data_IF_976939003137
#
_entry.id   IF_976939003137
#
_cell.length_a   1.000
_cell.length_b   1.000
_cell.length_c   1.000
_cell.angle_alpha   90.00
_cell.angle_beta   90.00
_cell.angle_gamma   90.00
#
_symmetry.space_group_name_H-M   'P 1'
#
loop_
_entity.id
_entity.type
_entity.pdbx_description
1 polymer ?
#
# COMPACT_ATOMS: atom_id res chain seq x y z
N UNK A 1 3.84 14.06 -7.08
CA UNK A 1 3.13 14.19 -8.34
C UNK A 1 1.61 13.66 -7.87
N UNK A 2 0.24 14.68 -8.20
CA UNK A 2 -0.69 14.15 -7.97
C UNK A 2 -1.44 14.26 -8.87
N UNK A 3 -2.24 13.21 -8.50
CA UNK A 3 -3.30 11.94 -9.52
C UNK A 3 -4.83 13.16 -9.24
N UNK A 4 -4.89 12.88 -10.65
CA UNK A 4 -6.19 13.67 -11.20
C UNK A 4 -7.42 12.87 -10.09
N UNK A 5 -7.57 11.26 -10.02
CA UNK A 5 -8.55 10.65 -9.27
C UNK A 5 -8.52 10.71 -8.04
N UNK A 6 -7.63 11.07 -7.29
CA UNK A 6 -7.25 11.54 -5.88
C UNK A 6 -8.01 12.94 -5.26
N UNK A 7 -9.05 13.43 -6.32
CA UNK A 7 -9.95 14.53 -5.96
C UNK A 7 -10.94 13.82 -5.32
N UNK A 8 -11.96 12.82 -6.03
CA UNK A 8 -12.63 12.12 -5.65
C UNK A 8 -13.12 11.73 -4.05
N UNK A 9 -11.55 11.35 -3.52
CA UNK A 9 -11.44 10.56 -2.18
C UNK A 9 -10.42 11.78 -1.31
N UNK A 10 -10.30 12.88 -1.40
CA UNK A 10 -10.23 13.84 -0.60
C UNK A 10 -10.88 14.07 0.84
N UNK A 11 -12.24 14.12 0.78
CA UNK A 11 -12.57 13.92 2.33
C UNK A 11 -12.44 12.48 2.96
N UNK A 12 -12.50 10.93 2.22
CA UNK A 12 -12.32 10.03 2.87
C UNK A 12 -10.47 10.21 3.62
N UNK A 13 -9.87 10.32 2.54
CA UNK A 13 -7.91 10.87 3.29
C UNK A 13 -7.93 12.02 4.36
N UNK A 14 -9.19 13.00 4.19
CA UNK A 14 -8.76 13.76 5.58
C UNK A 14 -9.18 13.10 6.41
N UNK A 15 -10.30 12.22 6.66
CA UNK A 15 -10.81 11.40 7.96
C UNK A 15 -9.54 10.35 8.21
N UNK A 16 -8.88 9.90 7.40
CA UNK A 16 -7.71 8.80 7.21
C UNK A 16 -6.72 9.44 8.30
N UNK A 17 -6.63 10.74 7.29
CA UNK A 17 -5.12 11.67 8.87
C UNK A 17 -6.06 12.12 9.77
N UNK A 18 -6.93 12.15 10.03
CA UNK A 18 -7.96 12.59 11.50
C UNK A 18 -7.73 11.16 12.08
N UNK A 19 -8.26 10.35 12.00
CA UNK A 19 -7.91 8.80 12.89
C UNK A 19 -6.75 8.42 12.94
N UNK A 20 -5.68 8.76 12.29
CA UNK A 20 -4.15 8.34 12.48
C UNK A 20 -4.12 9.59 13.73
N UNK A 21 -4.47 10.62 13.84
CA UNK A 21 -3.58 11.53 14.56
C UNK A 21 -4.44 11.53 15.92
N UNK A 22 -5.94 11.31 16.14
CA UNK A 22 -6.37 10.73 17.03
C UNK A 22 -6.46 9.53 17.92
N UNK A 23 -5.95 8.59 16.75
CA UNK A 23 -5.93 7.05 17.25
C UNK A 23 -4.33 6.66 18.25
N UNK A 24 -3.66 6.17 16.96
CA UNK A 24 -1.94 5.94 17.38
C UNK A 24 -1.20 6.97 17.61
N UNK A 25 -1.34 7.88 17.00
CA UNK A 25 -0.21 9.23 17.37
C UNK A 25 -0.72 9.50 17.93
N UNK A 26 -1.80 10.00 19.05
CA UNK A 26 -2.14 10.72 20.16
C UNK A 26 -1.94 9.74 21.86
N UNK A 27 -1.91 8.11 21.31
CA UNK A 27 -1.50 7.38 22.02
C UNK A 27 0.05 7.23 22.29
N UNK A 28 0.86 7.50 21.20
CA UNK A 28 2.03 7.56 21.20
C UNK A 28 3.08 8.78 19.91
N UNK A 29 3.21 9.67 20.69
CA UNK A 29 3.98 11.00 19.98
C UNK A 29 5.22 10.74 19.46
N UNK A 30 5.85 9.81 20.26
CA UNK A 30 7.25 9.46 19.54
C UNK A 30 6.70 8.96 17.93
N UNK A 31 6.26 8.45 17.83
CA UNK A 31 5.60 8.31 16.47
C UNK A 31 5.86 9.21 15.32
N UNK A 32 6.29 10.55 15.92
CA UNK A 32 6.23 11.64 15.08
C UNK A 32 7.55 11.26 14.24
N UNK A 33 8.65 10.91 14.90
CA UNK A 33 9.96 10.62 14.46
C UNK A 33 10.52 9.99 13.29
N UNK A 34 9.57 8.56 13.28
CA UNK A 34 8.90 7.52 12.17
C UNK A 34 8.54 8.49 11.24
N UNK A 35 7.30 9.01 11.60
CA UNK A 35 6.05 9.62 10.51
C UNK A 35 7.43 10.74 9.76
N UNK A 36 8.28 10.77 9.65
CA UNK A 36 8.97 12.04 9.81
C UNK A 36 10.31 11.65 8.72
N UNK A 37 10.36 10.49 8.84
CA UNK A 37 11.48 9.86 8.01
C UNK A 37 10.42 9.07 6.34
N UNK A 38 8.92 9.35 6.61
CA UNK A 38 8.52 8.91 5.46
C UNK A 38 7.96 9.83 4.53
N UNK A 39 8.78 11.44 5.18
CA UNK A 39 8.51 12.55 3.73
C UNK A 39 9.02 12.02 2.76
N UNK A 40 8.21 12.19 0.96
CA UNK A 40 7.84 11.96 0.07
C UNK A 40 8.57 10.53 -0.17
N UNK A 41 8.18 9.25 0.36
CA UNK A 41 7.75 7.86 0.33
C UNK A 41 6.86 7.57 -0.35
N UNK A 42 6.89 7.23 -1.58
CA UNK A 42 5.10 6.74 -2.44
C UNK A 42 4.81 6.18 -1.90
N UNK A 43 4.97 4.80 -1.34
CA UNK A 43 3.89 3.93 -0.29
C UNK A 43 3.63 4.74 0.82
N UNK A 44 3.94 5.49 1.54
CA UNK A 44 3.38 6.30 2.29
C UNK A 44 1.83 7.16 2.04
N UNK A 45 2.68 8.08 0.91
CA UNK A 45 1.57 9.22 0.27
C UNK A 45 0.57 8.79 -0.38
N UNK A 46 0.75 7.09 -1.00
CA UNK A 46 -0.41 6.60 -2.10
C UNK A 46 -1.13 5.41 -1.34
N UNK A 47 -0.85 4.68 -0.30
CA UNK A 47 -1.13 3.56 -0.29
C UNK A 47 -2.78 3.90 0.24
N UNK A 48 -2.72 4.59 1.14
CA UNK A 48 -4.04 4.86 1.70
C UNK A 48 -5.26 5.42 0.62
N UNK A 49 -4.57 6.46 -0.86
CA UNK A 49 -5.26 6.44 -1.48
C UNK A 49 -5.98 5.32 -2.52
N UNK A 50 -4.59 4.81 -3.21
CA UNK A 50 -5.38 3.36 -3.43
C UNK A 50 -5.65 2.36 -3.09
N UNK A 51 -5.90 2.61 -1.71
CA UNK A 51 -7.07 1.49 -0.82
C UNK A 51 -8.42 1.75 -0.97
N UNK A 52 -8.45 3.08 -1.28
CA UNK A 52 -10.12 3.91 -0.73
C UNK A 52 -10.69 3.46 -2.28
N UNK A 53 -9.69 3.77 -4.06
CA UNK A 53 -10.18 3.46 -4.96
C UNK A 53 -10.27 1.64 -5.20
N UNK A 54 -9.70 1.16 -4.41
CA UNK A 54 -9.76 -0.45 -4.94
C UNK A 54 -11.57 -0.90 -3.99
N UNK A 55 -11.57 -0.23 -3.11
CA UNK A 55 -12.67 -0.46 -2.08
C UNK A 55 -14.07 -0.15 -3.04
N UNK A 56 -13.63 1.47 -3.56
CA UNK A 56 -14.79 2.36 -4.00
C UNK A 56 -15.35 1.25 -5.22
N UNK A 57 -14.66 0.73 -6.02
CA UNK A 57 -14.26 -0.51 -7.38
C UNK A 57 -15.45 -1.52 -6.79
N UNK A 58 -14.86 -2.51 -5.71
CA UNK A 58 -16.23 -3.28 -5.44
C UNK A 58 -17.13 -3.06 -4.22
N UNK A 59 -17.27 -1.53 -4.45
CA UNK A 59 -18.48 -1.01 -4.11
C UNK A 59 -18.99 -1.65 -2.30
N UNK A 60 -17.19 -0.96 -1.47
CA UNK A 60 -17.47 -1.37 -0.04
C UNK A 60 -17.54 -0.39 0.79
N UNK A 61 -18.45 -0.15 1.68
CA UNK A 61 -19.24 0.88 2.23
C UNK A 61 -18.23 1.74 2.78
N UNK A 62 -18.07 2.81 2.50
CA UNK A 62 -17.38 4.07 2.27
C UNK A 62 -16.64 4.15 3.93
N UNK A 63 -17.04 4.13 5.66
CA UNK A 63 -16.56 3.88 6.59
C UNK A 63 -15.87 2.74 6.63
N UNK A 64 -16.20 1.61 5.96
CA UNK A 64 -15.36 0.29 6.05
C UNK A 64 -13.79 0.72 5.26
N UNK A 65 -14.28 1.34 4.17
CA UNK A 65 -13.38 1.64 3.26
C UNK A 65 -12.56 2.41 3.56
N UNK A 66 -12.39 3.79 4.84
CA UNK A 66 -11.35 4.85 5.52
C UNK A 66 -11.26 4.04 6.49
N UNK A 67 -11.56 2.87 6.86
CA UNK A 67 -11.03 2.08 8.08
C UNK A 67 -10.08 0.91 8.04
N UNK A 68 -10.12 0.50 6.43
CA UNK A 68 -9.25 -0.69 5.96
C UNK A 68 -8.38 0.36 5.40
N UNK A 69 -7.72 1.61 4.52
CA UNK A 69 -7.18 2.92 4.36
C UNK A 69 -6.56 2.88 5.18
N UNK A 70 -6.92 3.74 6.63
CA UNK A 70 -6.48 3.59 7.80
C UNK A 70 -5.49 2.30 7.94
N UNK A 71 -5.83 1.43 8.78
CA UNK A 71 -5.09 -0.31 8.72
C UNK A 71 -4.03 -0.30 7.51
N UNK A 72 -4.23 -0.14 6.58
CA UNK A 72 -2.82 -0.24 5.58
C UNK A 72 -1.71 0.61 5.71
N UNK A 73 -2.67 2.38 6.11
CA UNK A 73 -1.28 3.02 6.73
C UNK A 73 -0.67 2.85 7.99
N UNK A 74 -0.77 1.77 8.74
CA UNK A 74 -0.30 2.21 9.46
C UNK A 74 0.76 0.82 9.90
N UNK A 75 -0.18 -0.48 8.71
CA UNK A 75 0.47 -1.51 8.60
C UNK A 75 2.11 -1.40 7.76
N UNK A 76 1.96 -0.17 6.87
CA UNK A 76 3.12 0.90 5.97
C UNK A 76 4.25 1.12 6.69
N UNK A 77 3.34 2.10 8.27
CA UNK A 77 4.18 2.72 8.89
C UNK A 77 4.92 1.46 9.85
N UNK A 78 4.36 0.54 10.68
CA UNK A 78 4.95 -0.46 11.61
C UNK A 78 5.86 -1.28 10.83
N UNK A 79 5.69 -1.42 9.64
CA UNK A 79 6.47 -2.21 8.77
C UNK A 79 7.65 -1.10 8.58
N UNK A 80 7.97 0.07 8.36
CA UNK A 80 8.68 0.89 7.97
C UNK A 80 9.84 1.40 9.31
N UNK A 81 9.10 0.69 10.28
CA UNK A 81 9.98 1.51 11.56
C UNK A 81 10.87 0.07 11.69
N UNK A 82 10.01 -1.43 11.75
CA UNK A 82 10.67 -2.58 11.67
C UNK A 82 11.88 -2.43 10.51
N UNK A 83 11.75 -2.16 9.30
CA UNK A 83 12.96 -1.66 8.40
C UNK A 83 14.24 -0.89 8.50
N UNK A 84 13.82 -0.16 9.56
CA UNK A 84 14.92 0.95 9.39
C UNK A 84 15.75 0.27 10.53
N UNK A 85 15.41 -0.59 11.33
CA UNK A 85 16.69 -1.39 12.30
C UNK A 85 17.40 -2.48 11.38
N UNK A 86 18.50 -1.96 11.42
CA UNK A 86 19.93 -2.16 11.24
C UNK A 86 20.68 -3.84 11.30
N UNK A 87 21.54 -4.06 10.88
CA UNK A 87 22.39 -5.25 11.97
C UNK A 87 23.72 -4.58 11.86
N UNK A 88 24.52 -5.32 12.44
CA UNK A 88 25.75 -4.95 13.31
C UNK A 88 26.64 -4.37 12.24
N UNK A 89 26.45 -5.16 11.21
CA UNK A 89 27.22 -4.36 9.87
C UNK A 89 26.97 -3.21 9.08
N UNK A 90 25.85 -2.94 9.68
CA UNK A 90 24.99 -1.68 9.02
C UNK A 90 25.10 -0.03 10.49
N UNK A 91 25.77 -1.21 11.34
CA UNK A 91 26.41 -0.13 12.37
C UNK A 91 25.11 -0.21 13.44
N UNK A 92 24.71 -1.09 13.36
CA UNK A 92 23.23 -0.81 14.53
C UNK A 92 23.59 -0.70 16.34
N UNK A 93 23.33 0.58 16.97
CA UNK A 93 22.83 0.81 18.43
C UNK A 93 22.25 -0.04 18.84
N UNK A 94 22.80 -0.37 20.16
CA UNK A 94 22.08 -0.87 21.34
C UNK A 94 21.84 -0.40 22.17
N UNK A 95 20.74 0.64 21.65
CA UNK A 95 20.46 1.83 22.69
C UNK A 95 18.52 1.66 23.10
N UNK A 96 18.17 2.16 23.48
CA UNK A 96 16.94 2.30 23.92
C UNK A 96 15.99 2.53 22.71
N UNK A 97 16.25 3.08 21.45
CA UNK A 97 15.56 3.19 20.42
C UNK A 97 15.52 2.43 19.31
N UNK A 98 16.41 1.25 20.12
CA UNK A 98 16.38 -0.26 19.10
C UNK A 98 15.22 -0.57 19.72
N UNK A 99 15.07 -0.36 21.08
CA UNK A 99 14.19 -1.18 21.41
C UNK A 99 12.44 -0.73 21.50
N UNK A 100 12.50 0.75 21.50
CA UNK A 100 10.90 1.14 21.17
C UNK A 100 11.18 1.21 19.59
N UNK A 101 11.43 1.06 18.92
CA UNK A 101 11.41 0.91 17.55
C UNK A 101 10.87 -0.06 17.11
N UNK A 102 11.36 -1.34 17.91
CA UNK A 102 10.56 -2.67 17.95
C UNK A 102 9.38 -2.83 18.71
N UNK A 103 9.11 -2.22 19.74
CA UNK A 103 7.95 -2.55 20.33
C UNK A 103 6.49 -1.55 19.55
N UNK A 104 7.04 -0.20 19.52
CA UNK A 104 5.97 0.42 18.37
C UNK A 104 5.49 -0.42 17.22
N UNK A 105 6.69 -0.88 16.59
CA UNK A 105 6.37 -1.64 15.09
C UNK A 105 4.62 -3.00 15.31
N UNK A 106 5.54 -3.87 16.84
CA UNK A 106 4.71 -4.99 17.02
C UNK A 106 3.15 -4.22 17.83
N UNK A 107 3.26 -3.28 18.73
CA UNK A 107 2.33 -2.89 19.08
C UNK A 107 1.26 -2.28 18.21
N UNK A 108 1.73 -1.58 17.19
CA UNK A 108 1.07 -1.08 16.20
C UNK A 108 0.12 -2.12 15.38
N UNK A 109 0.82 -3.59 15.54
CA UNK A 109 -0.14 -4.98 15.28
C UNK A 109 -1.09 -5.12 15.63
N UNK A 110 -0.88 -5.27 16.51
CA UNK A 110 -2.35 -5.41 17.92
C UNK A 110 -3.07 -4.12 17.92
N UNK A 111 -2.57 -3.25 17.97
CA UNK A 111 -3.86 -1.95 17.41
C UNK A 111 -4.46 -2.21 16.38
N UNK A 112 -3.94 -2.48 14.79
CA UNK A 112 -4.88 -3.25 13.70
C UNK A 112 -5.52 -4.08 13.99
N UNK A 113 -5.07 -5.79 15.15
CA UNK A 113 -6.19 -6.60 14.83
C UNK A 113 -7.21 -6.13 15.92
N UNK A 114 -7.18 -4.79 16.77
CA UNK A 114 -8.30 -4.45 17.71
C UNK A 114 -9.32 -3.44 16.31
N UNK A 115 -8.63 -2.60 15.52
CA UNK A 115 -9.48 -2.45 14.71
C UNK A 115 -10.02 -3.31 13.73
N UNK A 116 -9.72 -4.05 13.48
CA UNK A 116 -10.22 -5.18 12.80
C UNK A 116 -11.51 -5.37 13.42
N UNK A 117 -11.58 -6.30 14.79
CA UNK A 117 -12.47 -6.76 15.73
C UNK A 117 -13.51 -5.73 15.73
N UNK A 118 -13.41 -4.43 16.11
CA UNK A 118 -14.24 -3.51 16.37
C UNK A 118 -15.00 -2.92 15.04
N UNK A 119 -14.67 -3.39 13.65
CA UNK A 119 -15.61 -3.19 12.78
C UNK A 119 -16.10 -4.57 12.32
N UNK A 120 -15.95 -5.71 12.61
CA UNK A 120 -16.22 -6.84 12.04
C UNK A 120 -15.44 -7.13 10.78
N UNK A 121 -14.56 -6.97 10.49
CA UNK A 121 -13.13 -7.29 9.44
C UNK A 121 -12.67 -8.30 9.20
N UNK A 122 -12.65 -9.22 10.49
CA UNK A 122 -11.58 -10.19 11.04
C UNK A 122 -11.56 -11.25 10.14
N UNK A 123 -12.11 -11.28 9.19
CA UNK A 123 -12.29 -12.33 7.92
C UNK A 123 -11.18 -12.03 7.06
N UNK A 124 -10.56 -10.81 6.79
CA UNK A 124 -9.27 -10.31 6.26
C UNK A 124 -7.80 -10.49 7.22
N UNK A 125 -8.11 -11.08 8.27
CA UNK A 125 -6.98 -11.54 8.99
C UNK A 125 -5.75 -12.64 8.32
N UNK A 126 -6.48 -13.75 7.89
CA UNK A 126 -5.62 -14.11 7.17
C UNK A 126 -4.68 -13.53 5.81
N UNK A 127 -4.92 -12.84 5.39
CA UNK A 127 -4.90 -12.14 3.99
C UNK A 127 -3.96 -11.16 4.50
N UNK A 128 -3.94 -10.65 5.55
CA UNK A 128 -2.65 -9.73 6.09
C UNK A 128 -1.68 -10.26 6.93
N UNK A 129 -2.14 -11.00 7.67
CA UNK A 129 -0.87 -12.00 7.74
C UNK A 129 -0.25 -12.81 7.02
N UNK A 130 -0.68 -13.58 5.99
CA UNK A 130 0.13 -13.85 4.67
C UNK A 130 0.85 -12.53 3.68
N UNK A 131 0.30 -11.61 4.09
CA UNK A 131 1.62 -10.58 3.29
C UNK A 131 2.16 -10.07 4.27
N UNK A 132 2.02 -10.10 5.60
CA UNK A 132 2.93 -9.56 6.69
C UNK A 132 4.13 -11.03 6.25
N UNK A 133 4.12 -11.72 6.34
CA UNK A 133 5.00 -13.43 6.04
C UNK A 133 5.89 -13.02 4.85
N UNK A 134 4.89 -12.44 3.56
CA UNK A 134 5.63 -12.21 2.53
C UNK A 134 6.81 -11.03 2.67
N UNK A 135 6.05 -10.01 2.95
CA UNK A 135 7.22 -8.92 3.47
C UNK A 135 8.01 -9.03 4.30
N UNK A 136 8.29 -9.94 5.34
CA UNK A 136 9.49 -10.35 6.60
C UNK A 136 10.16 -11.10 5.79
N UNK A 137 9.86 -12.09 4.50
CA UNK A 137 10.52 -13.37 4.09
C UNK A 137 11.16 -12.46 2.96
N UNK A 138 11.14 -10.96 2.17
CA UNK A 138 11.76 -10.52 1.64
C UNK A 138 12.43 -9.22 2.30
N UNK A 139 12.70 -8.93 3.07
CA UNK A 139 13.11 -8.48 4.12
C UNK A 139 14.26 -9.27 4.93
N UNK A 140 14.13 -10.23 5.06
CA UNK A 140 15.24 -11.32 4.95
C UNK A 140 16.06 -11.68 3.73
N UNK A 141 15.68 -11.70 2.51
CA UNK A 141 16.35 -12.48 1.57
C UNK A 141 17.33 -10.60 1.37
N UNK A 142 16.76 -9.44 1.62
CA UNK A 142 17.36 -8.38 1.38
C UNK A 142 18.66 -8.26 1.65
N UNK A 143 19.23 -9.04 2.95
CA UNK A 143 20.03 -9.46 3.99
C UNK A 143 21.18 -10.35 3.35
N UNK A 144 20.61 -11.25 2.11
CA UNK A 144 21.44 -12.03 1.98
C UNK A 144 21.98 -12.32 0.23
N UNK A 145 21.32 -11.40 -0.41
CA UNK A 145 20.94 -11.52 -2.03
C UNK A 145 21.42 -9.94 -2.59
N UNK A 146 21.84 -9.92 -3.89
CA UNK A 146 21.85 -8.94 -4.45
C UNK A 146 20.41 -8.19 -4.30
N UNK A 147 20.22 -7.20 -3.91
CA UNK A 147 19.23 -6.36 -3.57
C UNK A 147 18.75 -5.13 -4.60
N UNK A 148 17.71 -4.89 -5.58
CA UNK A 148 17.96 -3.48 -6.26
C UNK A 148 16.43 -3.08 -6.12
N UNK A 149 16.43 -1.95 -6.06
CA UNK A 149 15.04 -1.14 -5.98
C UNK A 149 13.66 -1.50 -6.67
N UNK A 150 14.03 -2.17 -7.54
CA UNK A 150 12.77 -2.71 -8.24
C UNK A 150 12.32 -3.82 -7.57
N UNK A 151 13.51 -5.19 -7.26
CA UNK A 151 13.13 -6.23 -6.51
C UNK A 151 12.56 -5.62 -4.80
N UNK A 152 12.92 -4.84 -4.42
CA UNK A 152 12.18 -4.07 -3.18
C UNK A 152 11.10 -3.75 -3.84
N UNK A 153 10.34 -3.05 -4.38
CA UNK A 153 9.43 -2.26 -4.66
C UNK A 153 8.10 -3.59 -4.51
N UNK A 154 8.89 -5.20 -5.53
CA UNK A 154 7.81 -5.94 -5.95
C UNK A 154 7.86 -7.14 -4.67
N UNK A 155 8.92 -6.96 -3.51
CA UNK A 155 8.69 -7.97 -2.43
C UNK A 155 8.28 -7.35 -1.69
N UNK A 156 8.13 -5.94 -1.25
CA UNK A 156 8.46 -5.28 0.28
C UNK A 156 6.83 -4.55 -0.24
N UNK A 157 6.98 -3.71 -1.34
CA UNK A 157 5.78 -2.57 -1.35
C UNK A 157 4.76 -2.69 -1.74
N UNK A 158 5.11 -3.20 -3.26
CA UNK A 158 3.74 -4.39 -3.73
C UNK A 158 2.79 -5.24 -3.11
N UNK A 159 3.27 -6.02 -2.21
CA UNK A 159 2.42 -7.09 -1.23
C UNK A 159 1.04 -5.96 -0.70
N UNK A 160 1.78 -5.03 -0.63
CA UNK A 160 0.85 -4.07 0.24
C UNK A 160 -0.71 -3.84 -0.65
N UNK A 161 -0.04 -3.19 -1.58
CA UNK A 161 -1.41 -2.77 -2.80
C UNK A 161 -2.11 -4.24 -3.07
N UNK A 162 -1.55 -5.22 -3.17
CA UNK A 162 -1.89 -6.45 -3.52
C UNK A 162 -3.16 -6.93 -2.58
N UNK A 163 -2.41 -6.95 -1.33
CA UNK A 163 -3.04 -7.13 -0.14
C UNK A 163 -4.28 -6.25 -0.04
N UNK A 164 -4.29 -5.12 0.02
CA UNK A 164 -5.15 -4.23 0.00
C UNK A 164 -6.66 -4.77 -1.08
N UNK A 165 -6.37 -4.60 -2.45
CA UNK A 165 -7.03 -4.98 -3.40
C UNK A 165 -7.66 -6.65 -2.83
N UNK A 166 -6.93 -7.22 -2.70
CA UNK A 166 -7.51 -8.62 -2.03
C UNK A 166 -8.21 -8.67 -0.81
N UNK A 167 -8.27 -7.55 0.10
CA UNK A 167 -9.13 -7.79 1.27
C UNK A 167 -10.69 -7.04 0.71
N UNK A 168 -10.50 -5.98 -0.18
CA UNK A 168 -11.71 -5.19 -0.58
C UNK A 168 -12.82 -6.39 -1.30
N UNK A 169 -11.87 -7.46 -2.16
CA UNK A 169 -12.55 -8.72 -2.78
C UNK A 169 -13.56 -9.11 -1.47
N UNK A 170 -12.95 -9.63 -0.54
CA UNK A 170 -13.02 -10.33 1.01
C UNK A 170 -13.76 -9.96 1.80
N UNK A 171 -14.13 -8.66 1.83
CA UNK A 171 -15.01 -7.71 2.42
C UNK A 171 -16.69 -7.93 1.50
N UNK A 172 -16.43 -7.14 0.48
CA UNK A 172 -16.89 -6.77 -0.69
C UNK A 172 -17.89 -8.56 -1.12
N UNK A 173 -17.31 -9.48 -0.53
CA UNK A 173 -17.34 -10.94 -1.24
C UNK A 173 -17.54 -10.98 -2.71
N UNK A 174 -16.70 -10.35 -3.34
CA UNK A 174 -16.57 -10.44 -4.87
C UNK A 174 -16.18 -11.59 -5.40
N UNK A 175 -15.52 -12.52 -4.79
CA UNK A 175 -14.94 -13.69 -5.15
C UNK A 175 -13.87 -13.34 -5.77
N UNK A 176 -12.74 -14.71 -6.59
CA UNK A 176 -11.91 -13.93 -7.10
C UNK A 176 -10.65 -13.27 -7.23
N UNK A 177 -10.41 -14.15 -5.48
CA UNK A 177 -9.44 -12.67 -4.78
C UNK A 177 -8.04 -12.63 -4.93
N UNK A 178 -7.39 -14.06 -5.55
CA UNK A 178 -6.47 -14.03 -6.50
C UNK A 178 -6.22 -13.84 -7.71
N UNK A 179 -7.06 -13.22 -7.96
CA UNK A 179 -7.45 -12.24 -9.57
C UNK A 179 -7.47 -10.45 -9.21
N UNK A 180 -7.92 -10.52 -7.97
CA UNK A 180 -7.81 -8.46 -7.50
C UNK A 180 -6.31 -8.95 -7.07
N UNK A 181 -5.89 -9.42 -5.95
CA UNK A 181 -3.99 -9.19 -5.37
C UNK A 181 -3.33 -9.10 -6.82
N UNK A 182 -3.52 -9.98 -7.71
CA UNK A 182 -2.70 -9.71 -9.15
C UNK A 182 -2.70 -8.50 -9.69
N UNK A 183 -4.17 -7.81 -10.07
CA UNK A 183 -4.31 -6.39 -10.00
C UNK A 183 -3.51 -5.47 -9.52
N UNK A 184 -3.76 -5.67 -7.84
CA UNK A 184 -3.52 -4.43 -7.13
C UNK A 184 -1.87 -4.97 -6.95
N UNK A 185 -0.82 -5.73 -6.99
CA UNK A 185 0.06 -5.94 -7.38
C UNK A 185 0.63 -5.05 -8.45
N UNK A 186 0.18 -5.28 -9.61
CA UNK A 186 0.69 -4.75 -10.90
C UNK A 186 0.49 -2.84 -10.92
N UNK A 187 -0.69 -2.36 -10.09
CA UNK A 187 -0.95 -1.10 -9.73
C UNK A 187 -0.46 -0.57 -8.81
N UNK A 188 0.26 -1.54 -7.87
CA UNK A 188 1.46 -1.32 -7.00
C UNK A 188 2.64 -0.52 -7.91
N UNK A 189 3.42 -2.49 -8.50
CA UNK A 189 4.20 -2.24 -9.10
C UNK A 189 4.43 -0.70 -10.12
N UNK A 190 3.03 -0.50 -10.69
CA UNK A 190 2.98 0.83 -11.80
C UNK A 190 3.34 2.06 -11.25
N UNK A 191 2.25 2.32 -9.73
CA UNK A 191 2.79 3.25 -8.94
C UNK A 191 3.88 3.78 -8.90
N UNK A 192 4.40 3.18 -8.05
CA UNK A 192 5.86 2.75 -7.44
C UNK A 192 6.87 3.19 -8.01
N UNK A 193 7.14 2.44 -9.39
CA UNK A 193 8.12 2.79 -10.58
C UNK A 193 8.35 4.45 -11.53
N UNK A 194 6.70 4.52 -11.24
CA UNK A 194 6.29 5.93 -11.95
C UNK A 194 6.78 7.20 -11.14
N UNK A 195 7.04 6.63 -9.83
CA UNK A 195 7.76 7.71 -8.85
C UNK A 195 9.20 7.75 -8.89
N UNK A 196 9.53 6.57 -8.76
CA UNK A 196 11.50 6.11 -9.62
C UNK A 196 11.78 6.58 -10.73
N UNK A 197 11.05 6.52 -11.50
CA UNK A 197 11.29 7.45 -12.61
C UNK A 197 11.38 6.08 -13.99
N UNK A 198 11.08 5.17 -13.30
CA UNK A 198 11.43 3.67 -14.48
C UNK A 198 10.06 4.00 -15.24
N UNK A 199 9.84 4.83 -16.09
CA UNK A 199 8.39 4.55 -16.33
C UNK A 199 8.61 3.65 -17.88
N UNK A 200 9.55 2.98 -18.74
CA UNK A 200 9.64 2.37 -19.38
C UNK A 200 9.43 0.67 -18.68
N UNK A 201 8.95 0.65 -17.68
CA UNK A 201 8.61 -1.06 -16.56
C UNK A 201 7.09 -0.67 -16.49
N UNK A 202 6.59 0.78 -16.17
CA UNK A 202 5.31 0.83 -16.42
C UNK A 202 4.48 0.42 -16.75
N UNK A 203 4.99 0.39 -18.30
CA UNK A 203 3.28 0.18 -19.34
C UNK A 203 3.37 -1.40 -19.25
N UNK A 204 4.53 -1.95 -18.97
CA UNK A 204 4.18 -3.24 -18.70
C UNK A 204 3.18 -3.85 -17.16
N UNK A 205 2.99 -3.06 -16.85
CA UNK A 205 2.13 -3.02 -15.37
C UNK A 205 0.82 -2.88 -15.83
N UNK A 206 1.08 -1.48 -16.38
CA UNK A 206 -0.33 -0.78 -16.76
C UNK A 206 -0.87 -2.00 -18.07
N UNK A 207 -0.58 -2.32 -18.80
CA UNK A 207 -1.00 -3.28 -19.75
C UNK A 207 -1.51 -4.59 -19.24
N UNK A 208 -0.61 -5.21 -18.36
CA UNK A 208 -1.48 -6.52 -17.09
C UNK A 208 -2.54 -6.01 -16.59
N UNK A 209 -2.42 -4.93 -16.00
CA UNK A 209 -3.71 -4.52 -15.15
C UNK A 209 -4.81 -4.70 -15.96
N UNK A 210 -4.90 -4.04 -17.20
CA UNK A 210 -5.91 -3.52 -18.19
C UNK A 210 -5.95 -5.31 -18.60
N UNK A 211 -5.49 -5.81 -19.08
CA UNK A 211 -5.82 -7.51 -19.27
C UNK A 211 -6.54 -7.76 -18.31
N UNK A 212 -6.32 -8.02 -17.02
CA UNK A 212 -6.42 -8.48 -15.83
C UNK A 212 -8.11 -7.96 -15.60
N UNK A 213 -8.15 -6.71 -15.71
CA UNK A 213 -9.37 -5.86 -15.70
C UNK A 213 -10.66 -6.16 -16.47
N UNK A 214 -9.87 -6.45 -17.96
CA UNK A 214 -11.08 -6.97 -18.75
C UNK A 214 -11.21 -8.29 -18.83
N UNK A 215 -10.48 -9.40 -18.16
CA UNK A 215 -11.00 -10.64 -17.28
C UNK A 215 -11.97 -10.69 -16.71
N UNK A 216 -11.70 -9.71 -15.96
CA UNK A 216 -12.49 -9.30 -14.68
C UNK A 216 -14.59 -9.15 -15.10
N UNK A 217 -14.01 -8.45 -16.71
CA UNK A 217 -15.71 -8.01 -16.82
C UNK A 217 -16.17 -9.09 -17.66
N UNK A 218 -17.37 -9.56 -17.17
CA UNK A 218 -18.35 -10.69 -17.40
C UNK A 218 -19.36 -10.30 -18.43
N UNK A 219 -18.84 -9.16 -19.38
CA UNK A 219 -19.60 -9.06 -20.59
C UNK A 219 -20.21 -7.66 -20.02
N UNK A 220 -19.99 -6.73 -19.37
CA UNK A 220 -20.59 -5.75 -18.87
C UNK A 220 -19.53 -4.27 -18.90
N UNK A 221 -19.83 -3.77 -19.60
CA UNK A 221 -19.01 -2.48 -19.34
C UNK A 221 -18.56 -1.95 -17.94
N UNK A 222 -17.70 -1.98 -17.46
CA UNK A 222 -17.69 -1.38 -15.92
C UNK A 222 -16.53 0.27 -16.36
N UNK A 223 -16.92 1.11 -16.90
CA UNK A 223 -16.27 2.60 -16.91
C UNK A 223 -16.14 2.55 -15.11
N UNK A 224 -15.20 1.76 -14.72
CA UNK A 224 -14.76 1.71 -13.53
C UNK A 224 -13.98 2.92 -12.91
N UNK A 225 -13.49 3.11 -11.57
CA UNK A 225 -12.78 3.84 -10.63
C UNK A 225 -10.88 3.51 -11.27
N UNK A 226 -11.10 2.09 -11.76
CA UNK A 226 -9.84 1.91 -11.77
C UNK A 226 -9.44 1.76 -13.27
N UNK A 227 -10.35 1.93 -14.31
CA UNK A 227 -9.53 2.05 -15.39
C UNK A 227 -9.37 3.88 -15.77
N UNK A 228 -9.95 4.34 -14.88
CA UNK A 228 -9.70 5.72 -14.90
C UNK A 228 -7.96 5.67 -14.67
N UNK A 229 -7.88 5.36 -13.32
CA UNK A 229 -6.33 5.12 -12.28
C UNK A 229 -5.14 4.31 -13.51
N UNK A 230 -5.77 3.54 -13.94
CA UNK A 230 -4.59 2.86 -15.53
C UNK A 230 -4.41 3.36 -16.43
N UNK A 231 -5.61 4.18 -16.96
CA UNK A 231 -5.37 5.53 -17.43
C UNK A 231 -4.22 6.66 -17.85
N UNK A 232 -4.88 7.32 -16.20
CA UNK A 232 -3.72 7.49 -15.82
C UNK A 232 -2.50 7.84 -15.22
N UNK A 233 -2.03 6.34 -14.84
CA UNK A 233 -0.89 6.00 -14.82
C UNK A 233 -0.13 5.52 -16.21
N UNK A 234 -0.39 5.51 -17.08
CA UNK A 234 -0.37 5.07 -18.44
C UNK A 234 0.44 6.78 -19.00
N UNK A 235 -0.60 7.04 -18.55
CA UNK A 235 -0.80 8.78 -19.54
C UNK A 235 0.45 9.57 -18.80
N UNK A 236 0.59 9.59 -17.20
CA UNK A 236 2.01 9.93 -16.25
C UNK A 236 3.16 9.59 -16.79
N UNK A 237 3.23 8.01 -17.38
CA UNK A 237 4.36 7.93 -17.63
C UNK A 237 5.21 8.21 -18.82
N UNK A 238 4.18 8.09 -20.14
CA UNK A 238 4.24 8.75 -21.35
C UNK A 238 4.76 10.27 -21.30
N UNK A 239 3.81 11.12 -20.41
CA UNK A 239 4.02 12.89 -20.41
C UNK A 239 5.79 12.66 -19.66
N UNK A 240 6.35 12.01 -18.83
CA UNK A 240 7.49 11.89 -18.36
C UNK A 240 8.25 11.49 -19.55
N UNK A 241 8.19 10.68 -19.83
CA UNK A 241 9.44 9.69 -21.01
C UNK A 241 9.56 11.06 -21.93
N UNK A 242 8.50 11.69 -22.47
CA UNK A 242 8.96 12.97 -23.07
C UNK A 242 9.50 14.19 -22.47
N UNK A 243 8.80 14.37 -21.37
CA UNK A 243 9.85 15.55 -20.61
C UNK A 243 11.38 15.13 -20.37
N UNK A 244 11.84 13.91 -19.99
CA UNK A 244 13.46 13.42 -20.44
C UNK A 244 14.04 13.56 -21.46
N UNK A 245 13.63 13.92 -22.52
CA UNK A 245 13.69 13.87 -23.69
C UNK A 245 14.19 14.93 -24.48
N UNK A 246 14.06 16.09 -23.72
CA UNK A 246 14.59 17.35 -24.18
C UNK A 246 15.76 18.05 -23.40
#
# INVERSE_FOLDING_TARGET
MDYLFARDYRHQLIDVERNFKAGLLKSWPEIETYVNRLEGDTTWDHLALMTLVFYDHLHVDNRLSTVMAYIFKNLYLAQSIHCSIKNDEEGQEYNQDLQFAILIGDYTFGYIMQILLDHKAERVLSSLASMICTISEGLVRKYHQAWNTIKEIDQIKAPLYATAFQTAAQLAGAGKESVYYRLGHDLGMAVELLHLGVNNQVDQYVHSSYEILTSLKNGQTYKGVIERVINELHDLACSQERAAVI
#
